data_IF_441107200628
#
_entry.id   IF_441107200628
#
_cell.length_a   1.000
_cell.length_b   1.000
_cell.length_c   1.000
_cell.angle_alpha   90.00
_cell.angle_beta   90.00
_cell.angle_gamma   90.00
#
_symmetry.space_group_name_H-M   'P 1'
#
loop_
_entity.id
_entity.type
_entity.pdbx_description
1 polymer ?
#
# COMPACT_ATOMS: atom_id res chain seq x y z
N UNK A 1 23.96 -18.23 20.02
CA UNK A 1 22.90 -17.61 19.59
C UNK A 1 22.30 -17.54 18.51
N UNK A 2 21.56 -18.09 17.97
CA UNK A 2 20.85 -18.56 16.56
C UNK A 2 20.64 -17.34 15.85
N UNK A 3 21.35 -16.82 14.71
CA UNK A 3 21.39 -15.78 13.73
C UNK A 3 19.57 -15.71 13.34
N UNK A 4 18.87 -14.38 13.43
CA UNK A 4 17.80 -14.52 12.43
C UNK A 4 18.04 -14.30 11.07
N UNK A 5 17.42 -14.55 9.97
CA UNK A 5 17.95 -14.62 9.00
C UNK A 5 16.71 -14.10 8.10
N UNK A 6 17.18 -12.87 7.32
CA UNK A 6 16.14 -12.50 6.31
C UNK A 6 16.80 -12.38 4.87
N UNK A 7 16.24 -13.76 4.00
CA UNK A 7 16.56 -13.46 2.94
C UNK A 7 16.04 -13.21 1.88
N UNK A 8 16.42 -12.28 1.03
CA UNK A 8 15.71 -12.00 -0.02
C UNK A 8 15.68 -13.25 -1.27
N UNK A 9 14.01 -13.37 -1.53
CA UNK A 9 13.67 -14.40 -2.56
C UNK A 9 14.04 -13.73 -3.69
N UNK A 10 13.04 -12.27 -4.17
CA UNK A 10 12.25 -12.04 -5.64
C UNK A 10 12.31 -10.62 -4.87
N UNK A 11 13.03 -9.36 -6.35
CA UNK A 11 12.63 -8.29 -5.56
C UNK A 11 12.58 -7.75 -6.91
N UNK A 12 11.79 -6.94 -7.67
CA UNK A 12 11.69 -6.04 -8.42
C UNK A 12 10.85 -5.11 -8.78
N UNK A 13 10.58 -3.77 -9.25
CA UNK A 13 9.75 -3.20 -9.81
C UNK A 13 8.70 -3.64 -10.96
N UNK A 14 7.73 -3.86 -10.88
CA UNK A 14 6.53 -4.50 -12.27
C UNK A 14 6.53 -3.38 -13.17
N UNK A 15 6.27 -2.41 -12.58
CA UNK A 15 5.46 -0.99 -13.26
C UNK A 15 5.93 -0.01 -12.63
N UNK A 16 5.82 1.66 -12.93
CA UNK A 16 6.23 2.90 -12.37
C UNK A 16 5.28 3.06 -11.10
N UNK A 17 3.86 2.39 -10.65
CA UNK A 17 3.39 2.16 -9.72
C UNK A 17 2.79 0.90 -8.70
N UNK A 18 3.90 -0.09 -9.49
CA UNK A 18 4.36 -1.68 -8.25
C UNK A 18 5.32 -1.89 -8.12
N UNK A 19 5.46 -2.42 -6.87
CA UNK A 19 6.62 -3.28 -6.59
C UNK A 19 6.46 -4.51 -6.05
N UNK A 20 7.34 -5.49 -6.61
CA UNK A 20 6.89 -6.91 -5.71
C UNK A 20 8.41 -7.02 -4.73
N UNK A 21 7.93 -7.45 -3.98
CA UNK A 21 8.82 -8.18 -2.71
C UNK A 21 8.65 -9.43 -2.38
N UNK A 22 9.59 -10.65 -2.17
CA UNK A 22 9.28 -11.57 -1.45
C UNK A 22 10.59 -12.27 -0.72
N UNK A 23 10.42 -12.45 0.57
CA UNK A 23 11.53 -12.70 1.20
C UNK A 23 11.08 -13.89 2.15
N UNK A 24 12.54 -14.53 2.65
CA UNK A 24 12.05 -15.80 3.30
C UNK A 24 12.96 -15.56 4.83
N UNK A 25 11.70 -15.62 6.27
CA UNK A 25 12.58 -15.33 7.33
C UNK A 25 12.91 -16.61 7.91
N UNK A 26 13.71 -16.89 8.91
CA UNK A 26 14.08 -18.05 9.42
C UNK A 26 15.35 -17.69 10.63
N UNK A 27 15.69 -18.54 11.59
CA UNK A 27 14.56 -19.47 12.07
C UNK A 27 13.52 -19.51 12.99
N UNK A 28 12.13 -20.12 13.34
CA UNK A 28 11.32 -19.66 13.92
C UNK A 28 10.77 -21.02 14.67
N UNK A 29 11.01 -21.32 15.91
CA UNK A 29 10.42 -22.20 16.59
C UNK A 29 8.93 -22.91 15.94
N UNK A 30 8.82 -24.41 16.78
CA UNK A 30 7.39 -24.46 16.02
C UNK A 30 6.01 -23.65 16.28
N UNK A 31 5.58 -23.69 15.37
CA UNK A 31 4.03 -22.74 15.40
C UNK A 31 4.22 -21.14 15.73
N UNK A 32 5.68 -20.94 15.34
CA UNK A 32 5.36 -19.24 16.11
C UNK A 32 5.85 -18.34 14.62
N UNK A 33 6.04 -19.16 13.70
CA UNK A 33 6.23 -18.53 12.10
C UNK A 33 4.96 -17.94 11.70
N UNK A 34 3.79 -18.55 11.84
CA UNK A 34 2.54 -18.44 11.61
C UNK A 34 2.02 -17.18 12.81
N UNK A 35 2.32 -17.35 13.81
CA UNK A 35 2.02 -15.97 14.87
C UNK A 35 2.96 -14.56 14.13
N UNK A 36 4.20 -14.51 13.43
CA UNK A 36 5.15 -13.55 13.15
C UNK A 36 4.50 -13.62 12.08
N UNK A 37 4.32 -14.30 10.49
CA UNK A 37 3.54 -13.83 9.48
C UNK A 37 2.33 -13.33 9.43
N UNK A 38 0.95 -13.76 10.62
CA UNK A 38 0.04 -12.89 10.64
C UNK A 38 -0.20 -11.38 11.60
N UNK A 39 1.33 -11.64 12.66
CA UNK A 39 1.51 -10.15 12.73
C UNK A 39 2.14 -9.03 11.66
N UNK A 40 3.38 -9.63 10.95
CA UNK A 40 3.75 -8.83 9.58
C UNK A 40 2.60 -7.76 8.91
N UNK A 41 1.63 -9.05 8.34
CA UNK A 41 0.72 -9.23 7.76
C UNK A 41 -0.60 -7.89 7.71
N UNK A 42 -0.82 -8.11 9.24
CA UNK A 42 -1.65 -6.96 9.79
C UNK A 42 -0.88 -5.43 9.64
N UNK A 43 0.46 -5.81 10.21
CA UNK A 43 1.19 -4.44 10.54
C UNK A 43 1.57 -3.69 9.36
N UNK A 44 1.71 -4.82 8.12
CA UNK A 44 2.51 -3.66 6.50
C UNK A 44 0.98 -3.60 5.87
N UNK A 45 -0.54 -3.50 6.31
CA UNK A 45 -1.56 -3.40 5.63
C UNK A 45 -1.89 -2.60 6.32
N UNK A 46 -1.65 -1.99 7.65
CA UNK A 46 -2.05 -1.01 8.60
C UNK A 46 -1.38 -0.02 9.25
N UNK A 47 -0.05 -0.23 9.21
CA UNK A 47 0.54 0.78 9.93
C UNK A 47 1.98 1.29 9.07
N UNK A 48 1.96 1.07 7.52
CA UNK A 48 2.75 1.57 6.85
C UNK A 48 2.31 2.84 6.75
N UNK A 49 4.10 4.06 7.09
CA UNK A 49 3.49 5.27 6.57
C UNK A 49 3.37 5.60 5.14
N UNK A 50 2.53 5.99 4.86
CA UNK A 50 1.67 6.60 3.28
C UNK A 50 1.81 7.77 3.30
N UNK A 51 1.29 8.18 1.96
CA UNK A 51 1.18 9.62 1.82
C UNK A 51 0.12 9.41 0.67
N UNK A 52 -1.00 9.99 1.05
CA UNK A 52 -2.26 10.11 0.40
C UNK A 52 -2.81 11.84 0.08
N UNK A 53 -3.62 12.01 -1.30
CA UNK A 53 -3.74 13.65 -1.12
C UNK A 53 -5.26 13.42 0.06
N UNK A 54 -5.33 14.39 0.69
CA UNK A 54 -6.26 14.78 1.74
C UNK A 54 -7.45 15.38 1.37
N UNK A 55 -6.88 16.55 0.41
CA UNK A 55 -8.09 17.13 -0.02
C UNK A 55 -7.52 18.07 -1.77
N UNK A 56 -8.65 18.60 -1.97
CA UNK A 56 -8.40 18.85 -3.08
C UNK A 56 -9.51 20.06 -3.37
N UNK A 57 -9.32 21.76 -3.88
CA UNK A 57 -10.15 22.47 -4.36
C UNK A 57 -10.17 22.45 -6.30
N UNK A 58 -11.20 22.73 -6.39
CA UNK A 58 -11.42 22.70 -7.70
C UNK A 58 -12.25 23.70 -8.29
N UNK A 59 -11.60 24.67 -9.04
CA UNK A 59 -12.49 25.99 -9.39
C UNK A 59 -14.17 25.66 -10.08
N UNK A 60 -14.79 26.46 -9.83
CA UNK A 60 -16.39 25.95 -10.57
C UNK A 60 -16.94 25.10 -10.00
N UNK A 61 -16.19 23.75 -8.92
CA UNK A 61 -17.07 23.18 -8.23
C UNK A 61 -17.49 23.21 -7.06
N UNK A 62 -19.12 23.30 -6.65
CA UNK A 62 -19.70 23.83 -5.36
C UNK A 62 -19.49 22.48 -4.79
N UNK A 63 -19.24 21.23 -4.76
CA UNK A 63 -19.25 19.62 -4.17
C UNK A 63 -18.75 18.75 -4.97
N UNK A 64 -18.91 17.67 -4.72
CA UNK A 64 -18.00 16.13 -5.31
C UNK A 64 -19.04 16.11 -6.19
N UNK A 65 -20.51 16.45 -6.26
CA UNK A 65 -21.65 16.02 -7.51
C UNK A 65 -21.56 16.65 -8.17
N UNK A 66 -20.81 17.95 -8.82
CA UNK A 66 -20.80 18.98 -9.55
C UNK A 66 -20.80 18.53 -10.99
N UNK A 67 -20.95 18.99 -12.05
CA UNK A 67 -20.34 19.09 -13.27
C UNK A 67 -20.03 20.55 -13.98
N UNK A 68 -18.81 20.24 -14.57
CA UNK A 68 -17.67 21.42 -14.60
C UNK A 68 -18.03 20.97 -16.34
N UNK A 69 -18.09 22.99 -16.83
CA UNK A 69 -18.30 22.79 -18.45
C UNK A 69 -17.09 22.61 -18.78
N UNK A 70 -17.59 21.81 -20.26
CA UNK A 70 -16.26 21.89 -21.34
C UNK A 70 -15.19 20.42 -20.25
N UNK A 71 -15.79 19.77 -19.40
CA UNK A 71 -14.92 18.80 -18.64
C UNK A 71 -16.17 17.38 -18.91
N UNK A 72 -15.61 16.02 -19.19
CA UNK A 72 -16.32 15.13 -19.87
C UNK A 72 -16.96 14.21 -18.76
N UNK A 73 -16.17 14.03 -17.57
CA UNK A 73 -16.27 13.62 -16.32
C UNK A 73 -17.09 13.90 -15.61
N UNK A 74 -17.59 13.92 -14.32
CA UNK A 74 -17.81 14.57 -13.54
C UNK A 74 -16.68 14.97 -12.12
N UNK A 75 -17.39 16.00 -10.75
CA UNK A 75 -16.02 15.86 -10.46
C UNK A 75 -15.69 14.73 -9.11
N UNK A 76 -16.47 14.10 -9.19
CA UNK A 76 -16.82 12.55 -8.72
C UNK A 76 -15.81 11.48 -9.46
N UNK A 77 -15.60 11.69 -10.24
CA UNK A 77 -15.00 10.70 -11.40
C UNK A 77 -13.40 11.57 -11.25
N UNK A 78 -13.03 13.06 -11.32
CA UNK A 78 -11.75 12.84 -10.88
C UNK A 78 -11.01 12.68 -9.53
N UNK A 79 -11.90 12.85 -8.75
CA UNK A 79 -11.84 12.48 -6.99
C UNK A 79 -10.90 10.76 -7.36
#
# INVERSE_FOLDING_TARGET
MNKFIIKCKKSHVENSRSFYGCFYLAPFDYNQSITVANALRRTLLSEISTVAINAVEIEGALHEYSSLQGVRDSVLDIL
#
